data_IF_320221737908
#
_entry.id   IF_320221737908
#
_cell.length_a   1.000
_cell.length_b   1.000
_cell.length_c   1.000
_cell.angle_alpha   90.00
_cell.angle_beta   90.00
_cell.angle_gamma   90.00
#
_symmetry.space_group_name_H-M   'P 1'
#
loop_
_entity.id
_entity.type
_entity.pdbx_description
1 polymer ?
#
# COMPACT_ATOMS: atom_id res chain seq x y z
N UNK A 1 3.07 -18.36 -16.28
CA UNK A 1 1.78 -17.14 -15.28
C UNK A 1 1.59 -17.35 -13.91
N UNK A 2 2.84 -17.61 -13.31
CA UNK A 2 3.17 -18.23 -11.68
C UNK A 2 3.99 -17.03 -11.24
N UNK A 3 3.60 -15.96 -11.08
CA UNK A 3 3.65 -14.87 -10.28
C UNK A 3 3.23 -14.21 -8.65
N UNK A 4 2.67 -14.84 -8.07
CA UNK A 4 2.53 -15.38 -6.80
C UNK A 4 3.43 -15.14 -6.21
N UNK A 5 3.76 -14.36 -5.34
CA UNK A 5 5.13 -14.17 -4.26
C UNK A 5 4.46 -14.34 -3.19
N UNK A 6 3.29 -14.30 -3.08
CA UNK A 6 3.09 -15.00 -1.43
C UNK A 6 1.49 -15.06 -1.72
N UNK A 7 0.93 -16.04 -0.83
CA UNK A 7 -0.98 -15.86 -0.70
C UNK A 7 -0.91 -15.13 0.76
N UNK A 8 -0.26 -14.56 1.54
CA UNK A 8 -0.86 -13.73 2.28
C UNK A 8 -1.88 -13.02 2.25
N UNK A 9 -2.87 -12.69 3.28
CA UNK A 9 -3.87 -11.90 3.20
C UNK A 9 -4.74 -11.98 2.02
N UNK A 10 -4.65 -13.13 1.34
CA UNK A 10 -5.59 -13.78 0.43
C UNK A 10 -6.98 -14.17 0.84
N UNK A 11 -8.26 -13.50 0.46
CA UNK A 11 -9.29 -14.08 0.93
C UNK A 11 -9.78 -15.33 0.01
N UNK A 12 -9.96 -16.59 0.32
CA UNK A 12 -10.92 -17.68 0.06
C UNK A 12 -12.57 -17.95 0.30
N UNK A 13 -12.78 -18.22 -0.63
CA UNK A 13 -14.58 -17.88 0.10
C UNK A 13 -14.37 -19.99 0.52
N UNK A 14 -15.41 -20.32 1.38
CA UNK A 14 -15.44 -21.67 1.75
C UNK A 14 -16.27 -22.22 0.97
N UNK A 15 -16.94 -21.80 -0.23
CA UNK A 15 -17.71 -22.82 -1.31
C UNK A 15 -16.48 -22.96 -2.02
N UNK A 16 -15.62 -22.06 -2.78
CA UNK A 16 -14.70 -22.61 -3.50
C UNK A 16 -13.60 -23.60 -3.08
N UNK A 17 -12.72 -23.16 -1.85
CA UNK A 17 -12.36 -24.54 -1.23
C UNK A 17 -13.03 -25.92 -1.17
N UNK A 18 -14.53 -25.72 -1.14
CA UNK A 18 -15.11 -27.02 -0.52
C UNK A 18 -15.13 -27.55 -1.96
N UNK A 19 -15.22 -26.97 -3.55
CA UNK A 19 -15.37 -27.23 -4.51
C UNK A 19 -14.03 -28.02 -5.02
N UNK A 20 -13.17 -27.41 -4.24
CA UNK A 20 -11.93 -27.72 -4.65
C UNK A 20 -11.39 -29.17 -3.90
N UNK A 21 -11.84 -29.19 -2.19
CA UNK A 21 -11.46 -30.18 -1.62
C UNK A 21 -12.29 -31.67 -2.41
N UNK A 22 -13.90 -31.22 -2.77
CA UNK A 22 -14.77 -32.12 -3.25
C UNK A 22 -13.86 -32.73 -4.44
N UNK A 23 -12.71 -32.27 -5.33
CA UNK A 23 -12.33 -32.32 -6.54
C UNK A 23 -11.30 -33.33 -6.04
N UNK A 24 -10.63 -33.05 -4.97
CA UNK A 24 -9.21 -34.00 -4.65
C UNK A 24 -9.71 -35.12 -3.64
N UNK A 25 -10.10 -35.33 -3.15
CA UNK A 25 -11.25 -36.12 -2.24
C UNK A 25 -11.84 -37.51 -3.45
N UNK A 26 -11.63 -36.87 -4.55
CA UNK A 26 -12.36 -37.88 -5.45
C UNK A 26 -10.96 -38.36 -6.48
N UNK A 27 -10.44 -37.62 -6.19
CA UNK A 27 -8.96 -38.07 -7.23
C UNK A 27 -8.11 -39.29 -7.06
N UNK A 28 -7.60 -40.51 -7.50
CA UNK A 28 -6.36 -40.88 -6.98
C UNK A 28 -5.10 -40.46 -6.67
N UNK A 29 -4.15 -41.11 -5.80
CA UNK A 29 -3.05 -40.26 -5.63
C UNK A 29 -2.21 -40.15 -6.99
N UNK A 30 -2.26 -41.03 -7.63
CA UNK A 30 -1.28 -40.59 -8.97
C UNK A 30 -2.03 -39.55 -9.87
N UNK A 31 -2.98 -39.40 -9.91
CA UNK A 31 -3.70 -37.86 -10.43
C UNK A 31 -3.53 -36.66 -9.48
N UNK A 32 -3.60 -36.87 -7.86
CA UNK A 32 -3.25 -35.58 -7.50
C UNK A 32 -1.93 -34.94 -7.70
N UNK A 33 -0.68 -35.99 -7.79
CA UNK A 33 0.62 -35.61 -8.05
C UNK A 33 0.67 -34.96 -9.40
N UNK A 34 -0.25 -34.91 -10.40
CA UNK A 34 -0.05 -34.44 -11.46
C UNK A 34 -0.92 -32.73 -11.29
N UNK A 35 -1.14 -32.75 -10.26
CA UNK A 35 -1.93 -31.57 -9.56
C UNK A 35 -1.16 -30.70 -9.88
N UNK A 36 -0.23 -29.59 -10.54
CA UNK A 36 1.13 -28.68 -10.67
C UNK A 36 0.86 -28.00 -9.17
N UNK A 37 0.17 -27.73 -8.18
CA UNK A 37 0.59 -26.84 -7.06
C UNK A 37 0.71 -27.39 -6.14
N UNK A 38 0.42 -28.60 -6.13
CA UNK A 38 0.84 -30.12 -4.60
C UNK A 38 2.23 -30.57 -4.85
N UNK A 39 3.27 -30.45 -3.82
CA UNK A 39 4.17 -30.89 -4.04
C UNK A 39 3.92 -31.99 -3.25
N UNK A 40 4.72 -33.12 -3.71
CA UNK A 40 4.48 -34.34 -3.37
C UNK A 40 4.31 -35.22 -2.28
N UNK A 41 4.82 -34.50 -1.22
CA UNK A 41 5.07 -35.12 0.39
C UNK A 41 3.89 -34.47 0.60
N UNK A 42 2.73 -33.71 0.28
CA UNK A 42 1.25 -33.40 0.46
C UNK A 42 0.05 -34.35 -0.11
N UNK A 43 0.50 -35.07 -1.26
CA UNK A 43 -0.06 -35.83 -2.45
C UNK A 43 -1.39 -36.73 -1.36
N UNK A 44 -1.19 -37.20 -0.13
CA UNK A 44 -1.63 -38.24 0.40
C UNK A 44 -2.76 -37.56 1.33
N UNK A 45 -2.24 -36.35 1.91
CA UNK A 45 -2.89 -36.00 2.87
C UNK A 45 -3.84 -34.44 2.66
N UNK A 46 -2.85 -33.82 1.42
CA UNK A 46 -4.02 -32.54 1.40
C UNK A 46 -5.21 -32.33 1.37
N UNK A 47 -5.54 -33.46 1.02
CA UNK A 47 -7.25 -33.61 0.83
C UNK A 47 -8.33 -33.77 1.99
N UNK A 48 -7.52 -34.96 3.16
CA UNK A 48 -8.01 -35.04 4.32
C UNK A 48 -7.83 -33.54 5.13
N UNK A 49 -6.66 -32.82 4.96
CA UNK A 49 -6.43 -31.42 6.02
C UNK A 49 -7.73 -30.90 5.52
N UNK A 50 -8.19 -30.61 3.87
CA UNK A 50 -8.98 -29.89 3.54
C UNK A 50 -10.51 -30.26 3.64
N UNK A 51 -10.87 -31.72 4.38
CA UNK A 51 -12.23 -32.15 4.90
C UNK A 51 -12.22 -31.57 6.05
N UNK A 52 -10.83 -31.73 6.76
CA UNK A 52 -11.22 -30.96 8.06
C UNK A 52 -11.54 -29.61 8.19
N UNK A 53 -10.81 -28.69 7.55
CA UNK A 53 -11.07 -27.36 7.42
C UNK A 53 -12.23 -27.15 6.87
N UNK A 54 -12.81 -27.66 5.74
CA UNK A 54 -14.02 -27.10 4.83
C UNK A 54 -15.23 -27.56 6.33
N UNK A 55 -14.67 -28.52 7.14
CA UNK A 55 -15.77 -28.90 8.37
C UNK A 55 -15.74 -28.17 9.05
N UNK A 56 -14.66 -27.51 9.90
CA UNK A 56 -14.62 -26.62 10.94
C UNK A 56 -15.19 -24.67 10.35
N UNK A 57 -15.03 -24.84 9.42
CA UNK A 57 -15.12 -23.47 8.34
C UNK A 57 -16.68 -23.58 8.67
N UNK A 58 -17.49 -24.65 7.98
CA UNK A 58 -19.37 -24.79 8.01
C UNK A 58 -19.95 -24.79 9.58
N UNK A 59 -18.82 -25.24 10.69
CA UNK A 59 -19.71 -25.57 11.96
C UNK A 59 -19.14 -24.18 12.36
N UNK A 60 -18.69 -23.46 11.97
CA UNK A 60 -18.92 -21.62 12.47
C UNK A 60 -19.50 -20.98 11.49
N UNK A 61 -20.17 -21.63 10.60
CA UNK A 61 -20.72 -21.01 9.71
C UNK A 61 -19.84 -19.80 9.16
N UNK A 62 -18.46 -20.09 8.69
CA UNK A 62 -17.52 -19.02 7.99
C UNK A 62 -17.86 -18.73 6.11
N UNK A 63 -18.02 -17.92 5.92
CA UNK A 63 -18.43 -17.62 4.63
C UNK A 63 -16.98 -17.99 3.97
N UNK A 64 -15.34 -17.04 4.27
CA UNK A 64 -14.64 -16.64 3.69
C UNK A 64 -13.46 -17.37 5.12
N UNK A 65 -12.02 -17.13 4.51
CA UNK A 65 -10.89 -17.49 5.62
C UNK A 65 -10.24 -16.32 4.54
N UNK A 66 -9.12 -15.47 5.65
CA UNK A 66 -8.15 -14.68 5.05
C UNK A 66 -6.55 -15.87 5.31
N UNK A 67 -6.20 -15.94 4.10
CA UNK A 67 -4.91 -16.63 4.68
C UNK A 67 -3.57 -15.83 5.49
N UNK A 68 -3.12 -16.61 6.18
CA UNK A 68 -1.70 -15.93 6.87
C UNK A 68 -0.57 -16.81 6.80
N UNK A 69 0.47 -16.07 6.26
CA UNK A 69 1.64 -16.90 6.25
C UNK A 69 2.43 -17.29 7.71
N UNK A 70 1.72 -16.48 9.00
CA UNK A 70 2.49 -16.64 10.00
C UNK A 70 1.69 -17.91 11.06
N UNK A 71 2.70 -18.69 11.25
CA UNK A 71 1.97 -19.90 12.18
C UNK A 71 2.02 -19.91 13.61
N UNK A 72 2.16 -21.01 14.40
CA UNK A 72 2.23 -20.89 15.85
C UNK A 72 3.70 -21.03 16.13
N UNK A 73 5.13 -20.58 15.44
CA UNK A 73 6.50 -20.01 15.44
C UNK A 73 6.43 -18.48 15.62
N UNK A 74 5.58 -17.63 15.34
CA UNK A 74 5.78 -16.52 14.72
C UNK A 74 4.89 -16.20 16.33
N UNK A 75 3.51 -16.59 16.50
CA UNK A 75 3.07 -16.85 18.01
C UNK A 75 3.76 -17.17 19.04
N UNK A 76 4.69 -17.74 19.50
CA UNK A 76 5.87 -17.90 20.34
C UNK A 76 6.50 -17.24 20.19
N UNK A 77 6.74 -16.35 19.45
CA UNK A 77 7.64 -15.49 19.08
C UNK A 77 7.40 -14.04 20.15
N UNK A 78 6.07 -13.67 19.50
CA UNK A 78 5.15 -12.64 20.19
C UNK A 78 5.04 -12.88 21.13
N UNK A 79 4.22 -13.80 21.49
CA UNK A 79 4.57 -14.44 23.35
C UNK A 79 5.41 -13.67 24.27
N UNK A 80 6.48 -15.03 23.64
CA UNK A 80 7.84 -14.11 24.41
C UNK A 80 8.06 -12.69 24.93
N UNK A 81 8.37 -12.12 23.57
CA UNK A 81 8.49 -10.52 23.69
C UNK A 81 7.44 -9.61 24.24
N UNK A 82 5.84 -10.26 24.19
CA UNK A 82 5.19 -9.82 25.54
C UNK A 82 5.73 -9.55 26.74
N UNK A 83 6.06 -11.22 27.09
CA UNK A 83 6.85 -11.67 28.20
C UNK A 83 8.10 -10.68 28.83
N UNK A 84 8.74 -9.78 27.60
CA UNK A 84 9.99 -9.69 27.86
C UNK A 84 10.10 -7.82 27.34
N UNK A 85 8.97 -6.77 28.21
CA UNK A 85 8.53 -5.92 27.36
C UNK A 85 10.39 -4.87 27.45
N UNK A 86 11.52 -5.09 28.17
CA UNK A 86 12.33 -4.23 27.52
C UNK A 86 13.07 -4.47 26.24
N UNK A 87 12.27 -5.72 25.53
CA UNK A 87 12.85 -6.01 24.71
C UNK A 87 11.78 -4.82 23.56
N UNK A 88 12.34 -3.84 23.35
CA UNK A 88 11.77 -2.58 22.50
C UNK A 88 11.42 -2.92 21.26
N UNK A 89 10.68 -3.54 20.24
CA UNK A 89 10.59 -4.28 18.95
C UNK A 89 9.70 -3.30 18.70
N UNK A 90 8.62 -3.33 19.47
CA UNK A 90 7.27 -3.27 18.28
C UNK A 90 6.16 -1.86 19.60
N UNK A 91 6.14 -0.68 18.75
CA UNK A 91 5.37 -0.17 19.10
C UNK A 91 4.14 -0.37 18.84
N UNK A 92 3.29 -0.37 20.42
CA UNK A 92 1.70 -1.02 20.26
C UNK A 92 0.86 -0.47 19.14
N UNK A 93 1.01 -0.54 18.13
CA UNK A 93 -0.11 -0.28 16.89
C UNK A 93 -0.53 -1.06 16.68
N UNK A 94 -2.38 -1.53 17.28
CA UNK A 94 -3.11 -2.25 16.61
C UNK A 94 -3.19 -2.79 15.58
N UNK A 95 -2.96 -1.89 14.80
CA UNK A 95 -3.05 -2.64 13.06
C UNK A 95 -1.68 -3.13 12.84
N UNK A 96 -1.77 -4.31 12.18
CA UNK A 96 -0.65 -5.24 11.33
C UNK A 96 -0.22 -4.50 10.50
N UNK A 97 -0.68 -4.02 9.38
CA UNK A 97 -0.54 -3.33 7.93
C UNK A 97 0.18 -2.37 8.44
N UNK A 98 -0.47 -1.00 9.42
CA UNK A 98 0.63 0.49 9.73
C UNK A 98 1.85 -0.58 10.55
N UNK A 99 2.27 -1.27 11.29
CA UNK A 99 2.93 -2.04 12.03
C UNK A 99 3.88 -2.36 10.98
N UNK A 100 4.10 -3.22 9.82
CA UNK A 100 4.51 -3.56 9.03
C UNK A 100 5.37 -2.50 8.57
N UNK A 101 4.78 -1.53 7.66
CA UNK A 101 5.37 -0.37 7.27
C UNK A 101 5.89 0.44 8.06
N UNK A 102 5.84 0.93 9.34
CA UNK A 102 6.41 1.78 10.28
C UNK A 102 8.15 0.61 10.42
N UNK A 103 8.00 -0.57 10.89
CA UNK A 103 9.14 -1.16 10.82
C UNK A 103 9.88 -1.28 9.23
N UNK A 104 9.28 -0.98 8.14
CA UNK A 104 10.36 -1.33 7.05
C UNK A 104 10.71 0.14 6.81
N UNK A 105 9.76 0.80 7.19
CA UNK A 105 10.48 2.53 7.06
C UNK A 105 11.90 2.73 7.85
N UNK A 106 11.12 2.19 9.23
CA UNK A 106 12.97 2.19 10.52
C UNK A 106 13.96 1.19 9.93
N UNK A 107 13.36 0.49 9.41
CA UNK A 107 14.38 -0.26 8.57
C UNK A 107 15.88 0.08 7.72
N UNK A 108 15.46 1.40 6.89
CA UNK A 108 15.84 1.94 6.29
C UNK A 108 16.00 3.27 6.63
N UNK A 109 15.79 3.24 7.78
CA UNK A 109 16.26 5.03 8.45
C UNK A 109 15.09 6.10 8.20
N UNK A 110 13.73 6.00 7.79
CA UNK A 110 12.73 6.68 7.23
C UNK A 110 11.40 7.19 8.16
N UNK A 111 11.44 6.62 9.49
CA UNK A 111 10.46 6.89 9.72
C UNK A 111 10.41 7.88 10.67
N UNK A 112 10.41 9.49 10.07
CA UNK A 112 10.72 10.63 10.88
C UNK A 112 9.69 11.43 10.79
N UNK A 113 9.67 12.43 11.54
CA UNK A 113 8.29 13.51 11.11
C UNK A 113 8.13 13.82 9.94
N UNK A 114 9.16 14.40 8.66
CA UNK A 114 9.10 14.42 7.32
C UNK A 114 8.07 13.40 6.86
N UNK A 115 8.39 12.53 6.58
CA UNK A 115 7.51 11.49 5.95
C UNK A 115 5.97 11.25 6.86
N UNK A 116 5.98 11.77 7.77
CA UNK A 116 4.58 11.54 8.74
C UNK A 116 3.88 13.26 8.00
N UNK A 117 4.55 14.09 8.34
CA UNK A 117 4.14 15.76 7.75
C UNK A 117 3.59 15.06 6.30
N UNK A 118 3.99 14.86 4.72
CA UNK A 118 4.42 14.38 3.54
C UNK A 118 3.22 13.31 3.75
N UNK A 119 2.69 12.59 4.50
CA UNK A 119 1.41 11.79 4.79
C UNK A 119 0.48 12.45 4.83
N UNK A 120 0.51 12.91 5.56
CA UNK A 120 -0.32 14.33 6.00
C UNK A 120 -0.96 15.01 5.12
N UNK A 121 -0.52 15.71 4.53
CA UNK A 121 -0.68 16.56 3.45
C UNK A 121 -1.29 15.74 2.55
N UNK A 122 -0.72 14.39 1.78
CA UNK A 122 -1.02 13.84 0.73
C UNK A 122 -2.46 13.44 0.88
N UNK A 123 -2.88 12.54 2.41
CA UNK A 123 -4.48 12.54 3.19
C UNK A 123 -5.42 13.94 3.11
N UNK A 124 -5.19 14.98 3.27
CA UNK A 124 -5.70 16.45 3.10
C UNK A 124 -6.19 15.89 1.81
N UNK A 125 -5.06 16.33 0.84
CA UNK A 125 -5.65 16.58 -0.77
C UNK A 125 -6.68 15.24 -1.09
N UNK A 126 -6.75 14.39 -0.67
CA UNK A 126 -7.59 13.08 -1.07
C UNK A 126 -8.55 13.28 -0.32
N UNK A 127 -9.15 13.63 0.85
CA UNK A 127 -10.24 13.99 1.76
C UNK A 127 -11.02 15.35 1.26
N UNK A 128 -10.32 16.12 0.96
CA UNK A 128 -10.85 17.18 0.35
C UNK A 128 -11.29 17.18 -1.24
N UNK A 129 -10.81 16.06 -1.57
CA UNK A 129 -10.70 15.97 -3.05
C UNK A 129 -11.68 14.91 -3.10
N UNK A 130 -12.13 14.25 -2.29
CA UNK A 130 -12.94 12.97 -2.28
C UNK A 130 -14.41 13.04 -2.89
N UNK A 131 -15.41 14.05 -3.54
CA UNK A 131 -16.59 13.48 -4.52
C UNK A 131 -15.49 13.79 -5.72
N UNK A 132 -14.65 14.24 -6.31
CA UNK A 132 -13.98 14.33 -7.67
C UNK A 132 -13.44 13.19 -7.91
N UNK A 133 -12.79 12.43 -7.17
CA UNK A 133 -12.19 11.08 -7.53
C UNK A 133 -12.60 9.70 -7.25
N UNK A 134 -13.84 10.11 -6.02
CA UNK A 134 -14.72 8.87 -5.40
C UNK A 134 -14.08 7.31 -4.72
N UNK A 135 -12.95 7.82 -4.57
CA UNK A 135 -12.15 6.43 -3.88
C UNK A 135 -12.78 6.36 -2.28
N UNK A 136 -12.36 5.59 -1.67
CA UNK A 136 -12.54 4.95 -0.21
C UNK A 136 -11.43 5.20 0.58
N UNK A 137 -12.01 4.72 2.06
CA UNK A 137 -11.17 4.09 3.10
C UNK A 137 -9.65 2.92 2.25
N UNK A 138 -10.23 2.18 1.50
CA UNK A 138 -9.01 1.31 1.44
C UNK A 138 -8.05 2.03 0.26
N UNK A 139 -8.09 2.72 -0.72
CA UNK A 139 -6.97 3.66 -1.49
C UNK A 139 -6.83 4.62 -0.81
N UNK A 140 -7.36 5.64 0.56
CA UNK A 140 -7.11 6.11 0.95
C UNK A 140 -5.61 5.75 2.25
N UNK A 141 -5.73 4.62 2.72
CA UNK A 141 -4.79 3.64 3.44
C UNK A 141 -3.72 3.31 2.46
N UNK A 142 -4.03 2.83 0.97
CA UNK A 142 -2.70 3.14 0.16
C UNK A 142 -2.12 3.86 0.03
N UNK A 143 -2.66 5.58 0.08
CA UNK A 143 -1.81 6.17 -0.51
C UNK A 143 -1.16 6.76 1.22
N UNK A 144 -1.61 6.64 2.16
CA UNK A 144 -0.37 6.76 4.03
C UNK A 144 0.32 6.13 3.69
N UNK A 145 0.17 4.79 3.50
CA UNK A 145 1.43 3.63 3.52
C UNK A 145 2.53 4.60 2.33
N UNK A 146 2.15 4.52 1.00
CA UNK A 146 2.94 4.95 0.05
C UNK A 146 3.59 5.92 0.75
N UNK A 147 3.47 7.09 0.89
CA UNK A 147 3.48 8.03 1.42
C UNK A 147 4.52 7.96 2.43
N UNK A 148 4.34 6.91 3.42
CA UNK A 148 5.62 6.76 4.59
C UNK A 148 6.85 5.90 4.06
N UNK A 149 6.94 5.28 2.73
CA UNK A 149 7.55 4.54 2.07
C UNK A 149 8.20 4.92 1.09
N UNK A 150 7.52 6.76 0.89
CA UNK A 150 7.85 6.79 -0.46
C UNK A 150 9.63 7.22 -0.45
N UNK A 151 10.63 7.56 0.50
CA UNK A 151 12.16 7.98 0.29
C UNK A 151 13.02 6.92 1.00
N UNK A 152 12.54 5.37 1.09
CA UNK A 152 13.08 4.70 2.15
C UNK A 152 14.37 4.14 0.92
N UNK A 153 14.46 3.96 -0.51
CA UNK A 153 15.37 3.77 -1.23
C UNK A 153 16.81 4.77 -1.65
N UNK A 154 16.58 5.79 -0.52
CA UNK A 154 17.52 6.86 -0.30
C UNK A 154 18.57 6.15 0.40
N UNK A 155 18.34 5.09 1.61
CA UNK A 155 19.36 4.68 2.16
C UNK A 155 19.84 3.98 0.68
N UNK A 156 19.69 3.43 -0.41
CA UNK A 156 20.24 2.73 -1.47
C UNK A 156 21.12 3.90 -1.67
N UNK A 157 20.66 4.74 -2.45
CA UNK A 157 21.02 5.89 -3.03
C UNK A 157 19.92 7.06 -3.48
N UNK A 158 20.49 8.13 -3.64
CA UNK A 158 19.74 9.53 -3.81
C UNK A 158 18.88 9.77 -5.31
N UNK A 159 20.18 9.16 -5.93
CA UNK A 159 19.42 9.20 -7.29
C UNK A 159 19.05 8.02 -7.96
N UNK A 160 17.94 8.47 -8.32
CA UNK A 160 16.63 7.33 -8.69
C UNK A 160 16.23 6.74 -7.44
N UNK A 161 16.33 7.09 -6.34
CA UNK A 161 15.62 6.67 -5.25
C UNK A 161 14.26 5.65 -5.07
N UNK A 162 13.19 6.72 -5.92
CA UNK A 162 11.84 6.31 -5.70
C UNK A 162 11.62 4.73 -6.77
N UNK A 163 12.88 4.38 -7.55
CA UNK A 163 12.98 3.01 -7.94
C UNK A 163 13.56 1.94 -7.28
N UNK A 164 14.62 2.19 -6.12
CA UNK A 164 15.08 1.67 -5.40
C UNK A 164 13.88 1.46 -4.58
N UNK A 165 12.75 2.38 -3.45
CA UNK A 165 11.95 2.18 -3.12
C UNK A 165 10.88 1.56 -3.17
N UNK A 166 10.27 1.36 -4.20
CA UNK A 166 9.67 0.21 -5.56
C UNK A 166 10.27 -1.37 -4.92
N UNK A 167 11.25 -1.48 -5.54
CA UNK A 167 12.05 -2.28 -5.83
C UNK A 167 12.22 -3.00 -4.04
N UNK A 168 12.78 -2.38 -3.08
CA UNK A 168 12.28 -2.65 -1.79
C UNK A 168 11.06 -3.52 -1.11
N UNK A 169 9.90 -2.40 -1.53
CA UNK A 169 9.09 -2.81 -1.42
C UNK A 169 7.90 -3.92 -1.44
N UNK A 170 8.66 -3.94 -3.12
CA UNK A 170 8.01 -5.20 -3.75
C UNK A 170 8.57 -7.13 -3.14
N UNK A 171 9.77 -6.32 -2.07
CA UNK A 171 10.48 -7.80 -1.75
C UNK A 171 10.39 -7.66 -0.19
N UNK A 172 9.91 -6.56 0.28
CA UNK A 172 9.85 -6.59 1.60
C UNK A 172 8.65 -7.04 2.36
N UNK A 173 8.32 -8.45 2.22
CA UNK A 173 6.90 -8.98 2.67
C UNK A 173 6.11 -8.29 3.83
N UNK A 174 5.83 -7.37 3.10
CA UNK A 174 4.70 -6.53 4.03
C UNK A 174 3.33 -7.08 4.69
N UNK A 175 3.22 -7.61 6.23
CA UNK A 175 2.74 -8.21 6.85
C UNK A 175 1.21 -7.33 6.44
N UNK A 176 0.09 -8.56 6.45
CA UNK A 176 -1.25 -7.71 6.03
C UNK A 176 -1.59 -7.24 4.98
N UNK A 177 -0.65 -7.54 4.13
CA UNK A 177 -0.98 -6.70 2.36
C UNK A 177 -1.43 -8.10 1.24
N UNK A 178 -2.11 -7.49 0.51
CA UNK A 178 -2.00 -8.87 -0.49
C UNK A 178 -0.90 -8.01 -1.52
N UNK A 179 -0.66 -9.02 -2.44
CA UNK A 179 0.37 -8.98 -3.58
C UNK A 179 0.41 -8.05 -4.73
N UNK A 180 -0.65 -7.65 -4.85
CA UNK A 180 -1.76 -6.59 -5.19
C UNK A 180 -1.17 -5.58 -4.89
N UNK A 181 -1.97 -4.95 -3.45
CA UNK A 181 -1.70 -4.00 -2.68
C UNK A 181 -0.43 -3.36 -2.74
N UNK A 182 0.73 -4.31 -2.44
CA UNK A 182 2.23 -4.41 -2.40
C UNK A 182 2.30 -3.71 -3.77
N UNK A 183 2.20 -4.37 -4.76
CA UNK A 183 2.45 -3.93 -6.39
C UNK A 183 1.63 -2.46 -6.24
N UNK A 184 0.60 -1.89 -5.79
CA UNK A 184 0.00 -0.65 -6.23
C UNK A 184 0.83 0.32 -4.79
N UNK A 185 1.20 0.04 -4.17
CA UNK A 185 2.05 1.14 -3.17
C UNK A 185 3.53 1.09 -3.79
N UNK A 186 3.79 -0.35 -4.15
CA UNK A 186 5.05 0.30 -4.77
C UNK A 186 5.24 1.03 -5.77
N UNK A 187 4.13 0.83 -6.57
CA UNK A 187 4.21 1.84 -8.36
C UNK A 187 3.69 3.00 -7.88
N UNK A 188 3.03 3.23 -6.53
CA UNK A 188 2.57 4.81 -6.38
C UNK A 188 3.48 5.41 -5.78
N UNK A 189 4.63 4.75 -5.18
CA UNK A 189 6.41 5.42 -4.83
C UNK A 189 7.06 5.36 -5.93
N UNK A 190 7.26 4.54 -6.88
CA UNK A 190 7.76 4.42 -8.16
C UNK A 190 7.40 5.92 -9.00
N UNK A 191 6.08 6.47 -8.93
CA UNK A 191 5.74 7.08 -9.86
C UNK A 191 5.03 8.62 -9.14
N UNK A 192 5.63 9.17 -7.80
CA UNK A 192 5.62 9.89 -7.19
C UNK A 192 6.47 11.01 -7.45
N UNK A 193 7.57 10.71 -8.42
CA UNK A 193 8.67 11.65 -8.72
C UNK A 193 8.99 11.23 -10.20
N UNK A 194 9.69 12.58 -11.16
CA UNK A 194 10.17 12.10 -12.34
C UNK A 194 8.96 11.55 -13.07
N UNK A 195 9.32 10.42 -14.11
CA UNK A 195 8.31 9.60 -15.08
C UNK A 195 6.94 9.53 -14.51
N UNK A 196 5.65 9.17 -15.22
CA UNK A 196 4.62 9.49 -14.57
C UNK A 196 3.93 7.79 -15.19
N UNK A 197 3.07 7.50 -14.89
CA UNK A 197 2.38 5.96 -14.61
C UNK A 197 1.88 6.00 -16.66
N UNK A 198 1.30 6.87 -16.82
CA UNK A 198 0.93 6.69 -18.45
C UNK A 198 1.97 6.23 -19.22
N UNK A 199 3.34 6.63 -19.12
CA UNK A 199 4.38 6.51 -20.05
C UNK A 199 5.18 4.77 -20.00
N UNK A 200 4.74 4.34 -19.11
CA UNK A 200 5.67 2.93 -18.76
C UNK A 200 5.21 1.75 -19.25
N UNK A 201 5.94 0.66 -19.52
CA UNK A 201 5.68 -0.48 -19.59
C UNK A 201 5.26 -1.65 -18.07
N UNK A 202 6.10 -0.71 -17.17
CA UNK A 202 6.00 -1.66 -15.41
C UNK A 202 4.47 -1.20 -15.02
N UNK A 203 3.15 -0.79 -15.68
CA UNK A 203 2.00 -0.79 -15.28
C UNK A 203 0.88 -1.58 -16.44
N UNK A 204 1.63 -2.49 -17.61
CA UNK A 204 0.77 -2.99 -18.08
C UNK A 204 0.10 -4.26 -17.46
N UNK A 205 0.23 -4.42 -16.14
CA UNK A 205 -0.15 -5.68 -15.52
C UNK A 205 -1.34 -5.29 -15.22
N UNK A 206 -1.70 -3.78 -14.79
CA UNK A 206 -2.53 -3.09 -14.14
C UNK A 206 -4.08 -3.82 -14.50
N UNK A 207 -5.16 -3.44 -13.90
CA UNK A 207 -6.32 -3.22 -14.72
C UNK A 207 -6.42 -1.49 -14.58
N UNK A 208 -7.48 -1.50 -15.70
CA UNK A 208 -7.70 -0.06 -16.06
C UNK A 208 -8.20 0.78 -14.72
N UNK A 209 -8.75 0.16 -13.62
CA UNK A 209 -9.66 0.73 -11.96
C UNK A 209 -8.30 0.69 -11.31
N UNK A 210 -7.10 -0.27 -11.32
CA UNK A 210 -5.67 -0.36 -10.67
C UNK A 210 -4.98 1.46 -11.38
N UNK A 211 -5.23 1.44 -12.32
CA UNK A 211 -4.00 2.38 -13.44
C UNK A 211 -4.93 3.64 -13.22
N UNK A 212 -6.40 3.78 -12.54
CA UNK A 212 -7.05 4.87 -12.61
C UNK A 212 -6.31 5.44 -11.21
N UNK A 213 -6.52 4.29 -10.08
CA UNK A 213 -6.29 4.77 -8.37
C UNK A 213 -4.60 4.96 -8.22
N UNK A 214 -3.70 4.20 -9.09
CA UNK A 214 -2.55 5.02 -9.29
C UNK A 214 -2.11 6.07 -9.84
N UNK A 215 -2.71 6.89 -10.96
CA UNK A 215 -2.76 7.85 -11.28
C UNK A 215 -3.35 8.70 -10.32
N UNK A 216 -4.29 8.58 -9.63
CA UNK A 216 -4.89 9.69 -9.32
C UNK A 216 -3.81 10.00 -7.30
N UNK A 217 -3.40 8.85 -6.48
CA UNK A 217 -2.74 8.45 -5.65
C UNK A 217 -0.85 8.89 -5.83
N UNK A 218 -0.87 8.66 -6.69
CA UNK A 218 0.98 9.25 -7.10
C UNK A 218 0.92 10.47 -7.83
N UNK A 219 -0.61 11.57 -7.83
CA UNK A 219 -0.40 12.28 -8.10
C UNK A 219 -0.49 13.27 -7.04
N UNK A 220 -1.31 12.90 -6.15
CA UNK A 220 -2.03 13.64 -4.99
C UNK A 220 -0.21 13.49 -4.11
N UNK A 221 0.76 12.28 -3.88
CA UNK A 221 1.59 11.96 -3.52
C UNK A 221 3.21 13.15 -3.77
N UNK A 222 2.82 13.14 -5.43
CA UNK A 222 3.81 13.89 -5.98
C UNK A 222 3.67 16.03 -5.42
N UNK A 223 2.10 16.28 -5.12
CA UNK A 223 2.00 17.49 -4.62
C UNK A 223 2.35 17.53 -3.27
N UNK A 224 1.68 16.82 -2.45
CA UNK A 224 2.25 16.52 -0.79
C UNK A 224 4.17 16.81 -0.98
N UNK A 225 4.79 16.04 -1.95
CA UNK A 225 6.34 15.75 -1.82
C UNK A 225 6.82 17.21 -2.30
N UNK A 226 5.99 18.23 -3.30
CA UNK A 226 6.26 19.25 -3.66
C UNK A 226 6.26 20.65 -2.36
N UNK A 227 5.05 19.93 -2.14
CA UNK A 227 5.03 21.26 -0.33
C UNK A 227 5.86 21.27 0.85
N UNK A 228 6.97 19.84 0.36
CA UNK A 228 7.53 20.07 1.39
C UNK A 228 9.17 19.85 0.60
N UNK A 229 9.56 21.10 -0.53
CA UNK A 229 10.44 21.07 -1.04
C UNK A 229 11.62 21.28 -0.17
N UNK A 230 11.64 22.74 0.73
CA UNK A 230 12.57 23.08 1.58
C UNK A 230 13.23 21.94 2.43
N UNK A 231 11.89 21.03 2.80
CA UNK A 231 12.22 19.92 4.10
C UNK A 231 12.12 20.60 5.32
N UNK A 232 11.71 21.97 5.33
CA UNK A 232 11.60 22.45 6.45
C UNK A 232 9.93 22.02 7.40
N UNK A 233 9.08 21.71 6.65
CA UNK A 233 7.98 21.62 7.36
C UNK A 233 7.20 22.80 7.15
N UNK A 234 7.19 23.67 6.00
CA UNK A 234 7.36 25.00 6.87
C UNK A 234 5.39 25.04 6.46
N UNK A 235 4.83 24.40 5.41
CA UNK A 235 3.35 23.99 5.33
C UNK A 235 3.07 23.09 6.52
N UNK A 236 1.61 23.82 6.91
CA UNK A 236 0.85 23.40 7.91
C UNK A 236 -0.47 22.66 7.81
N UNK A 237 -0.97 23.00 6.98
CA UNK A 237 -2.46 22.94 6.97
C UNK A 237 -2.69 23.44 4.90
N UNK A 238 -3.67 22.41 4.74
CA UNK A 238 -4.38 22.55 3.15
C UNK A 238 -5.65 22.98 3.29
N UNK A 239 -6.27 23.74 2.58
CA UNK A 239 -7.66 24.48 2.58
C UNK A 239 -7.97 24.21 0.87
N UNK A 240 -8.45 23.64 0.55
CA UNK A 240 -9.20 23.24 -0.78
C UNK A 240 -10.54 23.58 -1.19
N UNK A 241 -10.73 24.33 -2.11
CA UNK A 241 -11.91 25.09 -2.57
C UNK A 241 -12.19 24.69 -4.20
N UNK A 242 -13.40 23.97 -4.16
CA UNK A 242 -13.41 23.31 -5.43
C UNK A 242 -14.79 23.62 -6.01
N UNK A 243 -14.32 24.49 -7.03
CA UNK A 243 -15.22 25.05 -8.34
C UNK A 243 -15.24 24.31 -9.87
N UNK A 244 -16.20 24.35 -10.42
CA UNK A 244 -16.94 23.79 -11.43
C UNK A 244 -15.52 23.53 -12.72
N UNK A 245 -14.37 24.58 -13.09
CA UNK A 245 -13.47 23.98 -13.51
C UNK A 245 -12.14 23.97 -12.90
N UNK A 246 -11.98 24.47 -11.55
CA UNK A 246 -10.61 24.76 -10.77
C UNK A 246 -11.03 24.30 -9.27
N UNK A 247 -9.63 24.11 -8.52
CA UNK A 247 -9.37 23.78 -7.84
C UNK A 247 -8.40 24.74 -7.23
N UNK A 248 -8.70 25.71 -6.04
CA UNK A 248 -8.04 26.42 -5.56
C UNK A 248 -7.22 25.48 -4.14
N UNK A 249 -5.91 25.65 -4.16
CA UNK A 249 -5.17 24.77 -2.68
C UNK A 249 -4.60 26.16 -2.10
N UNK A 250 -5.27 26.41 -0.48
CA UNK A 250 -4.20 27.92 -0.13
C UNK A 250 -3.65 26.51 1.01
N UNK A 251 -2.79 27.34 0.86
CA UNK A 251 -1.47 26.58 2.51
C UNK A 251 -0.78 27.59 2.98
N UNK A 252 -1.37 27.40 4.81
CA UNK A 252 -0.87 28.15 5.74
C UNK A 252 0.63 27.38 6.17
N UNK A 253 1.01 27.67 7.15
CA UNK A 253 2.54 27.47 7.33
C UNK A 253 3.12 28.85 7.91
N UNK A 254 4.27 28.32 8.53
CA UNK A 254 5.35 29.14 9.29
C UNK A 254 6.54 29.58 8.12
N UNK A 255 7.18 30.87 8.30
CA UNK A 255 7.89 31.81 7.49
C UNK A 255 7.61 31.75 6.41
N UNK A 256 8.46 31.80 5.13
CA UNK A 256 8.55 31.76 3.81
C UNK A 256 8.00 30.33 2.82
N UNK A 257 7.22 30.75 2.17
CA UNK A 257 6.34 29.18 1.95
C UNK A 257 6.89 29.13 -0.15
N UNK A 258 7.66 30.28 0.18
CA UNK A 258 7.57 30.41 -1.64
C UNK A 258 8.46 29.49 -2.54
N UNK A 259 9.60 28.07 -1.91
CA UNK A 259 10.08 27.45 -2.58
C UNK A 259 9.29 25.78 -2.25
N UNK A 260 8.52 26.02 -1.19
CA UNK A 260 7.30 25.20 -1.50
C UNK A 260 6.40 24.98 -2.26
N UNK A 261 5.87 26.58 -2.44
CA UNK A 261 4.47 26.61 -3.38
C UNK A 261 5.19 26.17 -4.97
N UNK A 262 6.60 26.44 -5.09
CA UNK A 262 6.85 26.64 -6.28
C UNK A 262 7.49 25.25 -6.93
N UNK A 263 7.74 24.64 -5.11
CA UNK A 263 7.79 22.58 -5.57
C UNK A 263 6.67 21.88 -6.41
N UNK A 264 5.33 22.72 -5.51
CA UNK A 264 3.88 22.44 -6.02
C UNK A 264 3.62 22.91 -7.01
N UNK A 265 3.57 24.02 -7.55
CA UNK A 265 3.22 24.07 -8.88
C UNK A 265 4.08 23.54 -10.07
N UNK A 266 4.98 23.23 -9.67
CA UNK A 266 5.93 22.13 -10.97
C UNK A 266 5.24 21.05 -11.18
N UNK A 267 4.30 20.11 -10.03
CA UNK A 267 4.49 19.09 -10.01
C UNK A 267 2.60 18.37 -9.68
N UNK A 268 2.16 19.59 -9.83
CA UNK A 268 0.44 19.78 -9.82
C UNK A 268 0.07 18.60 -11.36
N UNK A 269 0.50 19.32 -12.30
CA UNK A 269 0.01 18.71 -13.44
C UNK A 269 -0.94 17.40 -13.62
N UNK A 270 -0.33 16.65 -13.12
CA UNK A 270 -1.01 15.16 -13.08
C UNK A 270 -1.84 14.76 -12.32
N UNK A 271 -1.95 15.69 -11.34
CA UNK A 271 -3.05 15.51 -10.49
C UNK A 271 -4.42 16.88 -11.27
N UNK A 272 -4.23 17.49 -11.81
CA UNK A 272 -5.09 17.89 -12.80
C UNK A 272 -6.05 17.71 -13.86
N UNK A 273 -4.98 16.82 -14.51
CA UNK A 273 -4.88 15.48 -15.17
C UNK A 273 -5.87 14.50 -14.64
N UNK A 274 -5.55 13.84 -13.61
CA UNK A 274 -5.99 12.71 -13.21
C UNK A 274 -7.87 13.66 -11.96
N UNK A 275 -7.88 14.95 -11.89
CA UNK A 275 -8.88 15.58 -11.27
C UNK A 275 -9.95 15.92 -12.18
N UNK A 276 -9.33 15.61 -13.41
CA UNK A 276 -9.82 16.57 -14.68
C UNK A 276 -10.45 18.46 -14.50
N UNK A 277 -9.53 18.52 -13.85
CA UNK A 277 -9.76 20.41 -12.98
C UNK A 277 -8.34 20.94 -12.76
N UNK A 278 -7.93 22.18 -13.53
CA UNK A 278 -7.36 22.92 -13.49
C UNK A 278 -6.94 22.89 -11.76
N UNK A 279 -5.54 23.22 -11.25
CA UNK A 279 -5.74 23.37 -10.15
C UNK A 279 -4.42 24.64 -9.96
N UNK A 280 -4.87 26.00 -9.09
CA UNK A 280 -4.27 26.76 -8.69
C UNK A 280 -3.47 26.69 -7.32
N UNK A 281 -2.47 26.48 -6.77
CA UNK A 281 -1.92 26.96 -5.50
C UNK A 281 -0.88 27.84 -5.27
N UNK A 282 -1.62 28.90 -3.96
CA UNK A 282 -1.18 29.77 -3.51
C UNK A 282 -1.29 29.86 -1.57
N UNK A 283 -0.72 30.54 -1.24
CA UNK A 283 -1.04 31.33 -0.10
C UNK A 283 -2.25 31.32 0.56
N UNK A 284 -2.80 30.81 1.70
CA UNK A 284 -3.66 31.65 2.43
C UNK A 284 -3.50 33.20 2.56
N UNK A 285 -4.60 33.87 2.33
CA UNK A 285 -4.41 35.16 2.78
C UNK A 285 -4.46 35.30 4.20
N UNK A 286 -3.74 36.42 4.78
CA UNK A 286 -3.70 36.62 6.14
C UNK A 286 -5.47 37.68 6.35
#
# INVERSE_FOLDING_TARGET
RDNVISVNAEVIHTKDLRKLVGKLAKMKPADRTKFSPIGIERTDTIHLGGVLLTQLLKSIKAEQMTLCDASLREGVILDYLKRHPKIDIFPSIANVRHRSVVQLARKYERNGQREKHIAGMALEIFDQTQKLHGLGTPERSLLNYAALLHSIGQYINFKSYHRHSKYIISHAQLRGFTDEEVLLIGNIVRFHRKSEPQKSDEIKDLSKNQRRILQILAAMLRVAVGLDRGQTQSVKQLALEIEDKQIHIFISGKGDLELDLWGARRLVEPLERALERKIVIEKAGD
#
